data_IF_392378892206
#
_entry.id   IF_392378892206
#
_cell.length_a   1.000
_cell.length_b   1.000
_cell.length_c   1.000
_cell.angle_alpha   90.00
_cell.angle_beta   90.00
_cell.angle_gamma   90.00
#
_symmetry.space_group_name_H-M   'P 1'
#
loop_
_entity.id
_entity.type
_entity.pdbx_description
1 polymer ?
#
# COMPACT_ATOMS: atom_id res chain seq x y z
N UNK A 1 11.32 -19.65 -12.70
CA UNK A 1 11.05 -19.67 -10.80
C UNK A 1 9.95 -18.49 -10.64
N UNK A 2 9.38 -18.83 -9.92
CA UNK A 2 7.99 -17.43 -9.36
C UNK A 2 8.52 -16.88 -8.47
N UNK A 3 8.17 -15.40 -8.66
CA UNK A 3 8.67 -14.22 -8.10
C UNK A 3 7.99 -14.37 -6.85
N UNK A 4 9.20 -14.24 -5.43
CA UNK A 4 8.43 -14.11 -4.05
C UNK A 4 7.23 -13.10 -3.54
N UNK A 5 6.38 -13.71 -2.83
CA UNK A 5 5.49 -12.43 -2.68
C UNK A 5 5.86 -11.47 -2.41
N UNK A 6 6.89 -11.01 -1.33
CA UNK A 6 7.37 -10.21 -0.81
C UNK A 6 7.89 -8.92 -1.78
N UNK A 7 8.92 -9.52 -2.78
CA UNK A 7 9.48 -9.33 -3.90
C UNK A 7 7.99 -8.74 -4.70
N UNK A 8 6.90 -9.58 -4.81
CA UNK A 8 5.90 -8.58 -5.52
C UNK A 8 5.24 -7.24 -5.06
N UNK A 9 5.46 -7.26 -3.61
CA UNK A 9 5.18 -6.08 -2.99
C UNK A 9 5.97 -5.19 -3.32
N UNK A 10 6.89 -5.37 -3.26
CA UNK A 10 8.21 -4.55 -3.71
C UNK A 10 8.20 -4.15 -5.14
N UNK A 11 7.58 -4.50 -5.72
CA UNK A 11 7.72 -4.84 -7.57
C UNK A 11 6.35 -3.66 -7.42
N UNK A 12 5.18 -3.59 -7.07
CA UNK A 12 4.50 -2.36 -6.79
C UNK A 12 5.19 -1.07 -6.97
N UNK A 13 6.46 -0.96 -6.22
CA UNK A 13 6.68 0.07 -5.65
C UNK A 13 7.87 0.23 -7.29
N UNK A 14 8.46 -0.44 -7.21
CA UNK A 14 9.95 -0.22 -8.23
C UNK A 14 9.04 -0.39 -9.98
N UNK A 15 8.38 -0.84 -10.28
CA UNK A 15 7.59 -0.17 -11.99
C UNK A 15 7.00 0.82 -11.72
N UNK A 16 7.10 1.62 -10.94
CA UNK A 16 6.95 3.29 -11.25
C UNK A 16 7.89 3.89 -11.46
N UNK A 17 9.32 3.16 -11.53
CA UNK A 17 10.13 3.77 -12.30
C UNK A 17 10.08 3.16 -14.08
N UNK A 18 10.04 4.25 -14.47
CA UNK A 18 10.01 4.63 -16.37
C UNK A 18 11.97 3.45 -16.39
N UNK A 19 12.91 3.88 -15.90
CA UNK A 19 14.01 3.68 -16.28
C UNK A 19 14.57 2.58 -15.60
N UNK A 20 14.19 2.09 -14.39
CA UNK A 20 14.76 0.95 -13.21
C UNK A 20 13.18 0.52 -12.72
N UNK A 21 13.24 -0.65 -12.75
CA UNK A 21 12.19 -2.33 -12.34
C UNK A 21 12.91 -2.42 -11.36
N UNK A 22 13.95 -3.09 -10.96
CA UNK A 22 14.63 -3.49 -9.64
C UNK A 22 15.07 -2.59 -8.82
N UNK A 23 14.81 -0.98 -8.81
CA UNK A 23 14.94 -0.65 -7.49
C UNK A 23 14.21 0.52 -7.19
N UNK A 24 14.19 0.31 -5.46
CA UNK A 24 12.77 1.57 -5.50
C UNK A 24 13.58 2.53 -5.19
N UNK A 25 13.30 3.98 -5.59
CA UNK A 25 14.03 5.02 -5.15
C UNK A 25 13.15 5.53 -3.98
N UNK A 26 13.36 6.55 -3.09
CA UNK A 26 12.23 7.51 -2.11
C UNK A 26 11.36 7.87 -2.95
N UNK A 27 11.34 8.43 -4.46
CA UNK A 27 10.35 9.20 -4.83
C UNK A 27 9.13 7.96 -5.41
N UNK A 28 9.76 6.90 -5.77
CA UNK A 28 8.74 5.88 -6.37
C UNK A 28 8.29 5.55 -4.95
N UNK A 29 8.88 4.84 -3.69
CA UNK A 29 8.26 4.61 -2.86
C UNK A 29 6.59 5.51 -2.34
N UNK A 30 7.15 7.22 -2.12
CA UNK A 30 6.14 7.60 -1.71
C UNK A 30 5.13 7.63 -3.18
N UNK A 31 5.40 7.86 -4.32
CA UNK A 31 4.19 7.64 -5.89
C UNK A 31 3.49 6.44 -5.07
N UNK A 32 4.20 5.64 -4.97
CA UNK A 32 3.45 3.69 -4.93
C UNK A 32 2.31 4.37 -3.46
N UNK A 33 2.60 4.78 -2.42
CA UNK A 33 2.14 4.79 -1.43
C UNK A 33 1.01 6.56 -1.72
N UNK A 34 1.40 7.31 -2.53
CA UNK A 34 -0.05 8.36 -2.69
C UNK A 34 -1.05 7.56 -3.75
N UNK A 35 -0.62 6.77 -4.79
CA UNK A 35 -1.46 5.41 -5.32
C UNK A 35 -2.49 4.57 -4.46
N UNK A 36 -1.73 3.96 -3.08
CA UNK A 36 -3.10 3.82 -2.51
C UNK A 36 -3.42 4.34 -1.59
N UNK A 37 -3.93 6.05 -1.80
CA UNK A 37 -5.05 6.80 -1.12
C UNK A 37 -4.32 7.48 0.06
N UNK A 38 -2.80 7.33 0.32
CA UNK A 38 -2.15 7.63 1.79
C UNK A 38 -1.95 9.59 1.20
N UNK A 39 -2.11 10.22 2.64
CA UNK A 39 -1.82 11.58 2.28
C UNK A 39 -0.17 11.41 1.92
N UNK A 40 0.05 12.84 2.08
CA UNK A 40 1.41 13.28 1.54
C UNK A 40 2.70 12.65 3.07
N UNK A 41 2.11 13.35 4.52
CA UNK A 41 3.10 13.20 5.29
C UNK A 41 2.94 11.82 5.48
N UNK A 42 1.99 10.66 5.70
CA UNK A 42 1.88 9.05 5.83
C UNK A 42 2.64 8.69 5.05
N UNK A 43 2.47 9.00 3.67
CA UNK A 43 2.84 8.44 2.50
C UNK A 43 4.70 8.78 2.72
N UNK A 44 5.03 9.45 3.17
CA UNK A 44 6.34 10.12 3.35
C UNK A 44 6.90 9.17 4.45
N UNK A 45 6.60 9.33 5.68
CA UNK A 45 6.76 8.46 6.68
C UNK A 45 7.03 6.76 6.30
N UNK A 46 5.99 6.31 6.00
CA UNK A 46 5.74 4.99 5.40
C UNK A 46 7.42 5.14 4.17
N UNK A 47 6.92 5.69 3.33
CA UNK A 47 8.79 5.48 2.63
C UNK A 47 9.87 5.70 3.27
N UNK A 48 10.21 6.42 4.38
CA UNK A 48 11.48 6.40 4.96
C UNK A 48 11.59 5.31 5.77
N UNK A 49 10.72 4.74 6.22
CA UNK A 49 10.48 3.34 7.47
C UNK A 49 11.06 2.28 6.61
N UNK A 50 10.44 1.94 5.34
CA UNK A 50 10.78 1.18 4.56
C UNK A 50 11.96 1.22 4.38
N UNK A 51 12.72 2.53 3.39
CA UNK A 51 14.12 2.61 3.00
C UNK A 51 15.17 2.51 4.24
N UNK A 52 14.73 2.87 5.70
CA UNK A 52 15.88 2.51 6.57
C UNK A 52 15.52 0.87 7.01
N UNK A 53 14.70 0.32 7.18
CA UNK A 53 14.20 -0.96 7.33
C UNK A 53 15.15 -1.95 6.00
N UNK A 54 14.84 -1.93 4.74
CA UNK A 54 15.37 -2.41 3.73
C UNK A 54 16.50 -1.90 2.91
N UNK A 55 17.17 -0.88 3.59
CA UNK A 55 18.20 -0.65 2.33
C UNK A 55 19.44 -1.79 2.59
N UNK A 56 19.67 -1.80 1.43
CA UNK A 56 20.90 -2.77 0.82
C UNK A 56 21.79 -2.21 -0.40
N UNK A 57 21.65 -1.26 -0.68
CA UNK A 57 22.54 -0.52 -1.69
C UNK A 57 24.18 0.23 -1.40
N UNK A 58 23.67 1.13 0.20
CA UNK A 58 24.83 1.29 0.55
C UNK A 58 24.76 2.40 1.75
N UNK A 59 25.46 2.46 2.55
CA UNK A 59 25.48 3.28 3.96
C UNK A 59 24.85 4.53 3.93
N UNK A 60 24.84 5.60 2.60
CA UNK A 60 24.24 6.65 2.20
C UNK A 60 22.75 6.93 1.29
N UNK A 61 22.81 5.87 0.91
CA UNK A 61 21.59 5.22 -0.24
C UNK A 61 20.16 5.09 0.30
N UNK A 62 18.99 6.10 0.52
CA UNK A 62 18.05 5.38 0.44
C UNK A 62 17.40 5.04 -0.72
N UNK A 63 18.18 4.06 -1.23
CA UNK A 63 17.77 2.71 -2.11
C UNK A 63 17.25 1.43 -1.84
N UNK A 64 16.80 0.40 -2.60
CA UNK A 64 16.21 -0.31 -2.45
C UNK A 64 16.67 -1.24 -3.36
N UNK A 65 17.38 -1.88 -3.76
CA UNK A 65 17.51 -3.23 -4.88
C UNK A 65 16.61 -4.34 -4.65
N UNK A 66 15.60 -4.66 -5.30
CA UNK A 66 14.71 -5.86 -4.91
C UNK A 66 15.20 -6.80 -5.18
N UNK A 67 15.69 -7.33 -6.10
CA UNK A 67 16.36 -8.78 -5.90
C UNK A 67 17.32 -9.21 -4.97
N UNK A 68 18.18 -8.12 -4.38
CA UNK A 68 18.85 -8.74 -3.17
C UNK A 68 18.28 -8.51 -1.93
N UNK A 69 17.22 -8.23 -1.73
CA UNK A 69 15.95 -8.64 -0.22
C UNK A 69 16.05 -9.47 -0.16
N UNK A 70 16.74 -10.04 1.16
CA UNK A 70 16.34 -11.40 1.68
C UNK A 70 15.19 -12.35 1.80
N UNK A 71 13.86 -11.10 2.25
CA UNK A 71 13.08 -11.62 2.49
C UNK A 71 11.79 -12.58 1.58
N UNK A 72 11.54 -13.28 1.44
CA UNK A 72 10.34 -13.60 0.05
C UNK A 72 9.10 -13.83 0.58
N UNK A 73 9.19 -14.37 2.19
CA UNK A 73 7.62 -14.59 2.29
C UNK A 73 7.06 -12.75 3.00
N UNK A 74 5.78 -12.58 2.67
CA UNK A 74 4.98 -11.13 3.67
C UNK A 74 4.74 -11.47 5.21
N UNK A 75 4.85 -10.53 5.70
CA UNK A 75 4.93 -10.55 7.21
C UNK A 75 3.50 -11.30 7.91
N UNK A 76 2.61 -11.01 6.67
CA UNK A 76 0.98 -11.62 7.59
C UNK A 76 1.27 -13.21 6.91
N UNK A 77 2.70 -13.93 6.20
CA UNK A 77 2.46 -15.44 5.74
C UNK A 77 2.25 -16.26 6.88
N UNK A 78 1.33 -17.46 6.43
CA UNK A 78 0.84 -18.88 7.08
C UNK A 78 -0.24 -18.09 8.36
N UNK A 79 -0.33 -16.77 8.86
CA UNK A 79 -1.29 -16.32 9.11
C UNK A 79 -2.67 -17.06 8.47
N UNK A 80 -4.01 -17.67 8.92
CA UNK A 80 -4.67 -18.50 8.90
C UNK A 80 -5.87 -18.22 8.70
N UNK A 81 -6.24 -17.42 7.49
CA UNK A 81 -7.65 -16.81 7.17
C UNK A 81 -8.37 -17.60 5.79
N UNK A 82 -9.71 -17.39 5.78
CA UNK A 82 -10.59 -17.63 5.19
C UNK A 82 -10.78 -16.32 4.17
N UNK A 83 -10.92 -16.67 2.85
CA UNK A 83 -10.70 -15.50 1.86
C UNK A 83 -12.24 -15.05 1.81
N UNK A 84 -13.19 -15.85 2.07
CA UNK A 84 -14.98 -15.46 2.12
C UNK A 84 -15.06 -14.47 3.16
N UNK A 85 -14.33 -15.13 4.25
CA UNK A 85 -14.75 -13.87 5.16
C UNK A 85 -14.48 -12.75 5.67
N UNK A 86 -15.35 -11.69 6.26
CA UNK A 86 -14.86 -10.70 6.66
C UNK A 86 -14.28 -10.20 7.97
N UNK A 87 -12.81 -9.48 7.96
CA UNK A 87 -12.58 -9.39 9.20
C UNK A 87 -12.24 -8.45 10.36
N UNK A 88 -12.41 -8.00 11.40
CA UNK A 88 -12.33 -7.00 12.23
C UNK A 88 -10.58 -6.54 12.53
N UNK A 89 -10.61 -5.21 12.82
CA UNK A 89 -9.32 -5.20 13.37
C UNK A 89 -8.87 -5.71 14.41
N UNK A 90 -9.15 -5.91 15.23
CA UNK A 90 -8.68 -6.61 16.23
C UNK A 90 -9.05 -8.86 16.29
N UNK A 91 -9.75 -9.19 15.36
CA UNK A 91 -10.01 -10.37 14.51
C UNK A 91 -8.44 -10.19 14.31
N UNK A 92 -8.40 -9.64 12.97
CA UNK A 92 -7.05 -10.14 12.13
C UNK A 92 -5.54 -9.65 13.38
N UNK A 93 -5.99 -8.35 14.01
CA UNK A 93 -4.35 -8.42 14.63
C UNK A 93 -4.53 -9.88 15.58
N UNK A 94 -5.24 -10.40 16.36
CA UNK A 94 -5.02 -11.37 17.17
C UNK A 94 -4.67 -12.68 16.43
N UNK A 95 -5.14 -12.71 15.32
CA UNK A 95 -4.99 -13.88 14.30
C UNK A 95 -3.40 -13.57 13.94
N UNK A 96 -2.75 -12.87 13.76
CA UNK A 96 -1.57 -12.65 13.18
C UNK A 96 -0.77 -12.85 14.67
N UNK A 97 -1.02 -11.76 15.84
CA UNK A 97 -0.35 -11.95 17.06
C UNK A 97 -0.14 -13.48 17.83
N UNK A 98 -1.12 -13.99 17.54
CA UNK A 98 -0.85 -15.36 17.46
C UNK A 98 -0.21 -16.08 17.04
N UNK A 99 0.40 -15.73 15.33
CA UNK A 99 1.12 -16.57 14.91
C UNK A 99 2.72 -16.11 14.66
N UNK A 100 2.60 -14.67 14.61
CA UNK A 100 3.89 -14.18 14.41
C UNK A 100 4.21 -12.84 15.57
N UNK A 101 3.15 -12.90 16.42
CA UNK A 101 3.50 -12.01 17.96
C UNK A 101 3.03 -10.65 17.37
N UNK A 102 3.81 -9.88 18.22
CA UNK A 102 3.18 -8.46 18.08
C UNK A 102 3.84 -7.40 16.83
N UNK A 103 4.99 -7.88 16.11
CA UNK A 103 5.43 -7.60 15.02
C UNK A 103 4.38 -8.07 13.83
N UNK A 104 3.50 -9.03 13.75
CA UNK A 104 2.28 -9.50 13.19
C UNK A 104 0.93 -8.99 13.48
N UNK A 105 1.16 -8.90 13.93
CA UNK A 105 0.39 -7.32 14.86
C UNK A 105 0.20 -6.17 14.49
N UNK A 106 1.15 -5.68 14.10
CA UNK A 106 1.28 -4.09 14.00
C UNK A 106 1.09 -4.61 12.33
N UNK A 107 1.86 -5.43 11.67
CA UNK A 107 1.42 -5.30 10.10
C UNK A 107 -0.03 -5.88 9.89
N UNK A 108 -0.61 -6.33 10.48
CA UNK A 108 -2.24 -6.79 10.26
C UNK A 108 -2.87 -6.07 10.79
N UNK A 109 -2.21 -4.80 11.42
CA UNK A 109 -3.06 -3.43 11.97
C UNK A 109 -2.80 -2.28 10.46
N UNK A 110 -1.39 -2.32 9.97
CA UNK A 110 -1.46 -1.67 8.58
C UNK A 110 -2.13 -2.03 7.84
N UNK A 111 -2.25 -3.32 7.45
CA UNK A 111 -2.81 -3.83 6.06
C UNK A 111 -4.39 -3.24 6.53
N UNK A 112 -4.95 -3.76 7.64
CA UNK A 112 -6.49 -3.21 7.69
C UNK A 112 -6.00 -1.85 7.77
N UNK A 113 -5.90 -0.72 8.15
CA UNK A 113 -5.94 0.30 7.68
C UNK A 113 -5.39 1.18 6.52
N UNK A 114 -4.90 0.12 5.33
CA UNK A 114 -5.08 0.50 4.45
C UNK A 114 -5.95 -0.22 3.88
N UNK A 115 -6.26 -1.34 4.28
CA UNK A 115 -7.39 -1.71 2.86
C UNK A 115 -8.51 -2.04 3.75
N UNK A 116 -9.10 -2.46 4.59
CA UNK A 116 -10.75 -2.37 5.19
C UNK A 116 -11.05 -1.37 4.63
N UNK A 117 -12.78 -1.64 4.11
CA UNK A 117 -13.51 -1.31 3.67
C UNK A 117 -13.95 0.01 4.86
N UNK A 118 -14.15 1.35 4.27
CA UNK A 118 -14.21 2.34 5.10
C UNK A 118 -15.45 2.49 5.71
N UNK A 119 -16.76 1.98 5.06
CA UNK A 119 -17.64 1.82 5.54
C UNK A 119 -18.20 1.33 6.49
N UNK A 120 -18.05 -0.09 6.70
CA UNK A 120 -17.63 -1.42 7.27
C UNK A 120 -16.89 -1.56 8.09
N UNK A 121 -15.62 -0.71 8.41
CA UNK A 121 -14.56 -1.04 8.95
C UNK A 121 -13.57 -2.44 9.09
N UNK A 122 -14.29 -3.04 8.19
CA UNK A 122 -13.70 -4.75 7.67
C UNK A 122 -12.73 -4.85 6.98
N UNK A 123 -12.13 -5.37 6.99
CA UNK A 123 -10.92 -6.14 6.15
C UNK A 123 -11.36 -7.60 5.62
N UNK A 124 -12.10 -7.52 4.22
CA UNK A 124 -12.01 -8.35 3.23
C UNK A 124 -10.67 -10.08 3.06
N UNK A 125 -10.99 -11.21 3.87
CA UNK A 125 -10.25 -12.05 3.42
C UNK A 125 -8.98 -12.30 2.52
N UNK A 126 -9.97 -11.70 0.95
CA UNK A 126 -8.95 -11.79 0.00
C UNK A 126 -8.17 -10.47 -0.21
N UNK A 127 -8.38 -9.28 0.92
CA UNK A 127 -6.95 -8.88 0.50
C UNK A 127 -5.60 -9.15 1.81
N UNK A 128 -6.32 -10.10 2.66
CA UNK A 128 -5.27 -10.87 3.38
C UNK A 128 -4.45 -11.95 2.76
N UNK A 129 -5.15 -13.16 2.01
CA UNK A 129 -4.75 -13.95 1.00
C UNK A 129 -3.70 -13.08 -0.09
N UNK A 130 -4.58 -11.84 -0.70
CA UNK A 130 -3.94 -11.25 -1.91
C UNK A 130 -2.25 -10.52 -1.15
N UNK A 131 -2.69 -9.88 0.05
CA UNK A 131 -1.17 -9.39 0.90
C UNK A 131 -0.20 -10.35 1.07
N UNK A 132 -0.63 -11.93 1.43
CA UNK A 132 0.23 -13.13 1.17
C UNK A 132 0.82 -13.27 -0.16
N UNK A 133 0.50 -13.21 -0.78
CA UNK A 133 1.00 -13.18 -2.62
C UNK A 133 1.50 -12.31 -3.04
N UNK A 134 1.29 -10.98 -2.12
CA UNK A 134 1.59 -9.75 -2.87
C UNK A 134 1.01 -9.28 -3.99
N UNK A 135 -0.26 -9.60 -3.92
CA UNK A 135 -1.20 -9.02 -5.12
C UNK A 135 -2.35 -7.67 -4.90
N UNK A 136 -1.98 -7.79 -3.21
CA UNK A 136 -3.44 -6.42 -3.14
C UNK A 136 -3.21 -5.17 -3.33
N UNK A 137 -1.99 -4.76 -3.18
CA UNK A 137 -1.93 -3.00 -3.67
C UNK A 137 -2.15 -2.52 -4.70
N UNK A 138 -2.25 -3.45 -6.04
CA UNK A 138 -2.82 -3.55 -7.08
C UNK A 138 -4.40 -3.18 -7.02
N UNK A 139 -5.03 -4.20 -6.11
CA UNK A 139 -6.70 -4.11 -6.40
C UNK A 139 -6.60 -2.92 -5.64
N UNK A 140 -5.92 -2.60 -4.25
CA UNK A 140 -6.60 -1.16 -3.76
C UNK A 140 -6.09 -0.33 -4.70
N UNK A 141 -4.99 -0.05 -5.50
CA UNK A 141 -4.83 1.03 -5.99
C UNK A 141 -6.13 1.84 -7.12
N UNK A 142 -6.79 0.55 -7.32
CA UNK A 142 -7.77 0.46 -8.98
C UNK A 142 -8.86 0.74 -7.86
N UNK A 143 -9.15 0.54 -6.15
CA UNK A 143 -10.70 0.99 -5.75
C UNK A 143 -10.33 2.50 -5.10
N UNK A 144 -9.08 3.18 -5.18
CA UNK A 144 -8.76 4.43 -4.88
C UNK A 144 -8.23 5.32 -5.75
N UNK A 145 -8.74 4.66 -7.19
CA UNK A 145 -8.76 5.63 -8.71
C UNK A 145 -9.03 6.63 -9.26
N UNK A 146 -10.69 5.81 -8.17
CA UNK A 146 -12.09 7.10 -9.16
C UNK A 146 -12.81 7.06 -7.71
N UNK A 147 -13.95 8.59 -8.06
CA UNK A 147 -14.95 8.64 -7.12
C UNK A 147 -15.78 8.13 -7.72
N UNK A 148 -16.77 7.84 -6.80
CA UNK A 148 -18.46 6.56 -7.19
C UNK A 148 -19.21 6.35 -6.36
N UNK A 149 -20.64 5.96 -5.94
CA UNK A 149 -21.13 5.19 -4.96
C UNK A 149 -20.12 4.07 -4.78
N UNK A 150 -19.64 4.48 -3.54
CA UNK A 150 -18.99 3.43 -2.63
C UNK A 150 -17.17 4.47 -2.47
N UNK A 151 -17.33 5.39 -2.61
CA UNK A 151 -16.09 6.48 -2.43
C UNK A 151 -15.56 5.02 -1.26
N UNK A 152 -14.06 4.89 -1.58
CA UNK A 152 -12.72 3.99 -0.81
C UNK A 152 -12.01 5.52 -0.48
N UNK A 153 -12.34 6.55 0.27
CA UNK A 153 -11.20 7.27 0.31
C UNK A 153 -10.54 7.25 1.86
N UNK A 154 -9.24 7.05 2.18
CA UNK A 154 -9.38 6.84 3.76
C UNK A 154 -9.58 7.81 4.31
N UNK A 155 -10.37 7.86 5.36
CA UNK A 155 -9.98 9.05 6.45
C UNK A 155 -9.18 8.97 6.98
N UNK A 156 -8.87 10.42 7.99
CA UNK A 156 -7.53 10.84 8.16
C UNK A 156 -6.58 10.18 9.50
N UNK A 157 -7.60 9.50 10.07
CA UNK A 157 -6.96 8.53 11.27
C UNK A 157 -6.40 7.45 10.80
N UNK A 158 -6.11 6.78 9.53
CA UNK A 158 -6.25 6.16 8.60
C UNK A 158 -5.15 6.31 7.77
N UNK A 159 -5.02 7.96 7.76
CA UNK A 159 -3.66 8.27 6.99
C UNK A 159 -3.96 8.89 5.73
N UNK A 160 -5.63 9.04 5.66
CA UNK A 160 -5.91 10.01 4.06
C UNK A 160 -6.14 11.31 4.15
N UNK A 161 -6.43 11.55 2.72
CA UNK A 161 -6.36 13.35 3.09
C UNK A 161 -7.49 13.85 3.49
N UNK A 162 -7.16 15.31 4.64
CA UNK A 162 -8.07 16.30 4.85
C UNK A 162 -8.84 17.15 3.79
N UNK A 163 -8.30 17.29 2.40
CA UNK A 163 -9.71 17.65 1.31
C UNK A 163 -9.02 16.56 0.29
N UNK A 164 -9.78 15.72 -0.25
CA UNK A 164 -9.74 15.18 -1.18
C UNK A 164 -9.04 15.53 -2.62
N UNK A 165 -9.92 17.18 -3.12
CA UNK A 165 -9.97 17.49 -4.34
C UNK A 165 -7.99 18.09 -4.42
N UNK A 166 -8.16 19.16 -3.70
CA UNK A 166 -6.93 19.52 -3.06
C UNK A 166 -5.81 18.70 -3.32
N UNK A 167 -5.51 16.89 -2.53
CA UNK A 167 -5.08 16.22 -2.71
C UNK A 167 -4.72 15.52 -3.46
N UNK A 168 -5.73 14.71 -4.66
CA UNK A 168 -5.70 14.50 -5.96
C UNK A 168 -5.03 15.23 -6.49
N UNK A 169 -5.30 17.06 -6.98
CA UNK A 169 -4.55 17.72 -7.32
C UNK A 169 -3.21 17.66 -7.36
N UNK A 170 -2.73 18.01 -5.92
CA UNK A 170 -1.02 18.32 -5.82
C UNK A 170 -0.53 16.90 -5.99
N UNK A 171 -0.91 15.90 -5.66
CA UNK A 171 0.00 14.59 -6.04
C UNK A 171 -0.05 14.33 -7.73
N UNK A 172 -1.18 14.57 -8.43
CA UNK A 172 -1.05 14.32 -9.58
C UNK A 172 -0.69 15.59 -10.31
N UNK A 173 0.18 16.29 -9.60
CA UNK A 173 0.87 17.70 -10.39
C UNK A 173 2.48 17.30 -9.85
N UNK A 174 2.54 16.88 -8.65
CA UNK A 174 3.89 16.71 -8.51
C UNK A 174 4.86 15.33 -8.22
N UNK A 175 3.83 14.64 -8.13
CA UNK A 175 4.30 13.18 -8.23
C UNK A 175 3.68 12.35 -9.62
N UNK A 176 2.83 13.08 -10.32
CA UNK A 176 2.03 12.00 -11.47
C UNK A 176 0.72 11.37 -11.15
N UNK A 177 0.43 10.79 -10.14
CA UNK A 177 0.17 9.90 -9.20
C UNK A 177 -1.61 10.36 -9.48
N UNK A 178 -2.28 9.24 -10.11
CA UNK A 178 -3.83 9.50 -10.74
C UNK A 178 -4.85 9.11 -9.47
N UNK A 179 -5.44 9.65 -8.13
CA UNK A 179 -6.45 9.11 -7.21
C UNK A 179 -7.66 9.92 -7.10
N UNK A 180 -8.58 8.86 -6.86
CA UNK A 180 -10.14 10.02 -6.76
C UNK A 180 -10.33 10.78 -7.79
N UNK A 181 -10.02 10.04 -9.00
CA UNK A 181 -10.55 10.77 -10.55
C UNK A 181 -11.98 11.08 -10.20
N UNK A 182 -12.79 11.91 -10.83
CA UNK A 182 -14.45 11.94 -10.55
C UNK A 182 -14.66 10.95 -12.24
N UNK A 183 -15.26 10.49 -12.30
CA UNK A 183 -16.15 9.51 -13.47
C UNK A 183 -16.29 10.14 -14.97
N UNK A 184 -16.04 11.85 -14.93
CA UNK A 184 -16.56 12.83 -16.11
C UNK A 184 -16.09 13.76 -15.85
N UNK A 185 -14.66 13.98 -15.43
CA UNK A 185 -13.93 15.08 -15.88
C UNK A 185 -12.88 15.43 -16.47
N UNK A 186 -12.57 14.58 -17.19
CA UNK A 186 -11.16 15.50 -17.70
C UNK A 186 -11.91 16.11 -19.46
N UNK A 187 -12.52 17.57 -19.24
CA UNK A 187 -12.81 17.69 -19.98
C UNK A 187 -12.43 19.30 -19.90
N UNK A 188 -11.06 20.14 -19.81
CA UNK A 188 -10.93 21.42 -19.60
C UNK A 188 -10.01 21.58 -18.95
N UNK A 189 -8.95 21.13 -19.70
CA UNK A 189 -7.49 21.90 -19.68
C UNK A 189 -6.66 22.39 -20.83
N UNK A 190 -7.30 22.71 -21.62
CA UNK A 190 -6.78 23.78 -22.94
C UNK A 190 -5.97 24.64 -22.67
#
# INVERSE_FOLDING_TARGET
MATPPFHRLLAFYSNRNTNDTQTIRLQDSIRGNLALGLDFPVALGVAIGRHVWLKNTGFFSLNIHVPSVTWRETPLHDVKVDEKREYTCSEIMSLAREKKGMFGAVDAMGLWALAADVKSGKLRGEDVVGFQEGRVFEKIEKRRKFRGPGEQVLPLWRGGPIWVGGHSWVVGRMFGVRVYLDGEGDRGAE
#
